data_IF_183311616036
#
_entry.id   IF_183311616036
#
_cell.length_a   1.000
_cell.length_b   1.000
_cell.length_c   1.000
_cell.angle_alpha   90.00
_cell.angle_beta   90.00
_cell.angle_gamma   90.00
#
_symmetry.space_group_name_H-M   'P 1'
#
loop_
_entity.id
_entity.type
_entity.pdbx_description
1 polymer ?
#
# COMPACT_ATOMS: atom_id res chain seq x y z
N UNK A 1 11.36 -20.52 3.62
CA UNK A 1 11.36 -20.86 2.30
C UNK A 1 11.35 -19.85 1.07
N UNK A 2 11.41 -18.89 1.19
CA UNK A 2 11.65 -18.12 -0.29
C UNK A 2 12.53 -18.86 -1.11
N UNK A 3 11.75 -19.12 -2.28
CA UNK A 3 12.39 -19.86 -3.54
C UNK A 3 13.46 -19.13 -4.25
N UNK A 4 14.89 -19.61 -3.85
CA UNK A 4 16.32 -19.42 -4.84
C UNK A 4 16.13 -18.62 -5.96
N UNK A 5 15.62 -17.64 -5.88
CA UNK A 5 15.59 -16.37 -7.02
C UNK A 5 15.79 -14.94 -6.01
N UNK A 6 16.77 -14.73 -6.69
CA UNK A 6 17.35 -13.48 -6.28
C UNK A 6 16.65 -12.22 -6.95
N UNK A 7 15.90 -11.72 -5.97
CA UNK A 7 14.82 -10.58 -6.29
C UNK A 7 15.71 -9.30 -6.18
N UNK A 8 14.95 -8.37 -7.19
CA UNK A 8 16.50 -7.05 -7.42
C UNK A 8 15.82 -6.10 -5.82
N UNK A 9 16.00 -4.99 -6.30
CA UNK A 9 15.45 -3.25 -5.39
C UNK A 9 14.43 -2.95 -5.51
N UNK A 10 13.86 -2.80 -4.03
CA UNK A 10 12.73 -3.17 -3.76
C UNK A 10 12.20 -1.50 -4.39
N UNK A 11 11.33 -1.09 -5.10
CA UNK A 11 11.04 0.16 -6.11
C UNK A 11 10.18 0.90 -4.97
N UNK A 12 10.23 2.17 -5.37
CA UNK A 12 9.96 3.38 -4.14
C UNK A 12 8.35 2.94 -3.82
N UNK A 13 7.82 3.41 -2.68
CA UNK A 13 6.89 2.81 -1.87
C UNK A 13 5.69 4.05 -2.80
N UNK A 14 4.47 3.60 -3.21
CA UNK A 14 3.55 4.92 -3.89
C UNK A 14 3.36 5.83 -3.35
N UNK A 15 2.80 6.94 -3.79
CA UNK A 15 1.86 7.59 -3.20
C UNK A 15 0.83 7.17 -2.02
N UNK A 16 0.16 7.45 -0.75
CA UNK A 16 -0.74 6.84 0.16
C UNK A 16 -1.99 7.21 -0.28
N UNK A 17 -3.06 5.95 -0.62
CA UNK A 17 -4.01 6.44 -1.33
C UNK A 17 -5.18 5.44 -0.55
N UNK A 18 -6.11 6.06 -0.98
CA UNK A 18 -7.65 5.17 -0.31
C UNK A 18 -8.30 5.07 -1.47
N UNK A 19 -9.00 3.84 -2.25
CA UNK A 19 -9.83 3.74 -2.77
C UNK A 19 -9.21 4.64 -4.84
N UNK A 20 -7.91 4.16 -4.84
CA UNK A 20 -7.26 5.47 -5.80
C UNK A 20 -7.76 6.60 -5.79
N UNK A 21 -7.41 7.27 -4.58
CA UNK A 21 -7.48 8.63 -4.36
C UNK A 21 -6.77 9.13 -3.23
N UNK A 22 -5.74 9.79 -3.37
CA UNK A 22 -4.92 11.00 -2.46
C UNK A 22 -5.29 11.70 -1.58
N UNK A 23 -6.75 11.82 -1.71
CA UNK A 23 -7.74 12.72 -0.97
C UNK A 23 -8.61 12.49 -0.33
N UNK A 24 -8.91 13.26 0.67
CA UNK A 24 -10.36 12.77 1.25
C UNK A 24 -10.08 11.83 2.91
N UNK A 25 -9.42 11.14 2.48
CA UNK A 25 -8.96 10.13 3.66
C UNK A 25 -7.74 10.35 5.14
N UNK A 26 -7.58 10.17 6.26
CA UNK A 26 -6.33 9.99 7.21
C UNK A 26 -6.13 8.49 7.04
N UNK A 27 -6.25 7.45 6.00
CA UNK A 27 -5.70 6.39 6.48
C UNK A 27 -5.93 5.47 4.91
N UNK A 28 -4.89 5.25 4.36
CA UNK A 28 -4.84 4.49 2.91
C UNK A 28 -3.84 3.58 3.00
N UNK A 29 -3.22 3.11 2.20
CA UNK A 29 -2.58 2.28 1.15
C UNK A 29 -1.78 2.61 0.61
N UNK A 30 -0.34 2.40 1.40
CA UNK A 30 0.54 2.65 -0.32
C UNK A 30 1.48 0.77 -0.78
N UNK A 31 1.50 0.83 -1.87
CA UNK A 31 2.41 -0.28 -2.85
C UNK A 31 3.73 0.03 -2.64
N UNK A 32 4.41 -1.26 -2.73
CA UNK A 32 5.69 -1.47 -3.44
C UNK A 32 5.89 -2.53 -4.67
N UNK A 33 6.88 -2.50 -5.35
CA UNK A 33 7.18 -3.65 -6.42
C UNK A 33 8.87 -4.13 -5.90
N UNK A 34 8.83 -5.36 -6.33
CA UNK A 34 10.19 -5.64 -6.97
C UNK A 34 10.24 -7.03 -7.92
N UNK A 35 11.34 -6.47 -9.20
CA UNK A 35 11.38 -7.13 -10.10
C UNK A 35 12.25 -8.06 -9.46
N UNK A 36 12.02 -9.50 -10.03
CA UNK A 36 13.44 -10.27 -10.34
C UNK A 36 14.42 -9.87 -11.07
N UNK A 37 15.71 -10.38 -10.46
CA UNK A 37 16.85 -9.86 -10.86
C UNK A 37 17.24 -10.34 -12.46
N UNK A 38 17.75 -10.64 -13.99
CA UNK A 38 17.79 -11.00 -14.15
C UNK A 38 19.01 -12.44 -14.02
N UNK A 39 19.32 -13.65 -13.78
CA UNK A 39 20.21 -14.29 -13.35
C UNK A 39 21.04 -14.09 -14.77
N UNK A 40 22.26 -13.58 -14.74
CA UNK A 40 23.32 -13.83 -15.55
C UNK A 40 23.79 -15.69 -14.87
N UNK A 41 23.04 -16.39 -15.66
CA UNK A 41 23.76 -17.89 -15.52
C UNK A 41 24.76 -18.02 -16.44
N UNK A 42 25.91 -18.06 -16.68
CA UNK A 42 27.35 -18.42 -16.92
C UNK A 42 26.83 -19.52 -17.80
N UNK A 43 27.23 -19.15 -18.90
CA UNK A 43 27.61 -20.14 -20.16
C UNK A 43 27.98 -21.61 -19.96
N UNK A 44 27.00 -22.36 -18.98
CA UNK A 44 27.56 -23.98 -19.22
C UNK A 44 26.38 -24.70 -19.61
N UNK A 45 25.99 -25.47 -21.04
CA UNK A 45 25.17 -25.47 -21.75
C UNK A 45 25.04 -27.44 -21.08
N UNK A 46 24.66 -27.53 -19.82
CA UNK A 46 23.85 -28.56 -18.91
C UNK A 46 22.70 -29.00 -19.39
N UNK A 47 21.96 -29.81 -19.65
CA UNK A 47 20.42 -29.79 -20.32
C UNK A 47 19.44 -30.65 -18.93
N UNK A 48 20.27 -30.03 -17.81
CA UNK A 48 19.47 -30.64 -16.85
C UNK A 48 18.76 -29.41 -16.15
N UNK A 49 17.42 -29.66 -16.25
CA UNK A 49 16.40 -29.08 -15.99
C UNK A 49 16.43 -27.29 -15.75
N UNK A 50 16.24 -26.69 -17.03
CA UNK A 50 15.67 -25.36 -17.05
C UNK A 50 14.11 -25.42 -17.06
N UNK A 51 13.96 -26.05 -15.63
CA UNK A 51 12.58 -25.06 -14.98
C UNK A 51 12.93 -23.71 -15.39
N UNK A 52 11.81 -23.20 -16.03
CA UNK A 52 11.57 -21.85 -16.50
C UNK A 52 11.33 -21.44 -14.68
N UNK A 53 12.27 -21.05 -14.40
CA UNK A 53 11.80 -20.48 -12.56
C UNK A 53 11.88 -18.87 -13.23
N UNK A 54 10.56 -18.74 -13.68
CA UNK A 54 10.32 -17.59 -14.03
C UNK A 54 9.61 -16.73 -12.50
N UNK A 55 10.82 -16.05 -12.22
CA UNK A 55 10.85 -15.68 -11.10
C UNK A 55 9.08 -14.43 -10.31
N UNK A 56 8.89 -14.53 -9.85
CA UNK A 56 7.30 -13.90 -9.58
C UNK A 56 7.83 -12.50 -9.20
N UNK A 57 7.04 -11.67 -9.74
CA UNK A 57 7.46 -10.05 -9.04
C UNK A 57 6.83 -10.31 -8.02
N UNK A 58 7.24 -9.96 -6.92
CA UNK A 58 6.87 -9.58 -5.58
C UNK A 58 6.47 -8.20 -5.10
N UNK A 59 4.69 -8.10 -4.87
CA UNK A 59 4.23 -6.30 -4.65
C UNK A 59 4.15 -7.11 -2.75
N UNK A 60 4.49 -5.60 -2.33
CA UNK A 60 3.92 -5.30 -0.88
C UNK A 60 3.58 -3.97 -0.69
N UNK A 61 2.34 -4.74 0.32
CA UNK A 61 1.37 -3.44 0.85
C UNK A 61 1.79 -2.91 2.34
N UNK A 62 1.96 -1.29 2.44
CA UNK A 62 1.38 -1.25 4.38
C UNK A 62 0.29 -0.39 4.09
N UNK A 63 -0.30 -0.21 5.35
CA UNK A 63 -0.65 0.83 6.04
C UNK A 63 -0.08 2.32 5.86
N UNK A 64 -0.74 3.17 5.64
CA UNK A 64 -0.13 4.81 5.96
C UNK A 64 -1.12 5.73 6.35
N UNK A 65 -0.87 6.40 6.97
CA UNK A 65 -1.82 7.99 7.75
C UNK A 65 -1.41 9.05 7.22
N UNK A 66 -2.11 9.83 6.61
CA UNK A 66 -1.87 11.07 6.14
C UNK A 66 -2.99 12.07 6.68
N UNK A 67 -2.24 13.84 6.52
CA UNK A 67 -3.76 14.15 6.60
C UNK A 67 -4.80 14.81 5.89
N UNK A 68 -5.84 14.62 6.29
CA UNK A 68 -7.07 14.61 5.21
C UNK A 68 -6.85 15.71 4.48
N UNK A 69 -6.47 15.91 3.07
CA UNK A 69 -6.50 16.82 2.46
C UNK A 69 -7.74 16.87 1.62
N UNK A 70 -8.75 17.70 1.53
CA UNK A 70 -10.14 18.35 1.37
C UNK A 70 -9.57 17.89 -0.34
N UNK A 71 -10.53 17.00 -1.01
CA UNK A 71 -10.71 16.43 -2.37
C UNK A 71 -10.99 17.78 -3.22
N UNK A 72 -10.50 18.15 -3.83
CA UNK A 72 -11.03 19.19 -5.25
C UNK A 72 -12.24 18.64 -5.60
N UNK A 73 -13.13 18.64 -5.95
CA UNK A 73 -14.00 18.18 -6.30
C UNK A 73 -15.50 19.27 -6.62
N UNK A 74 -15.85 18.86 -7.94
CA UNK A 74 -16.93 19.30 -8.06
C UNK A 74 -18.44 18.49 -7.21
N UNK A 75 -19.66 19.33 -6.80
CA UNK A 75 -20.12 18.97 -6.08
C UNK A 75 -20.71 17.56 -6.86
N UNK A 76 -20.70 16.63 -5.87
CA UNK A 76 -21.30 15.12 -6.12
C UNK A 76 -21.47 14.92 -4.37
N UNK A 77 -22.10 15.17 -3.37
CA UNK A 77 -22.79 14.49 -2.52
C UNK A 77 -22.13 12.97 -2.43
N UNK A 78 -21.64 12.51 -1.47
CA UNK A 78 -21.81 11.12 -0.69
C UNK A 78 -20.79 11.05 0.39
N UNK A 79 -22.07 11.11 1.29
CA UNK A 79 -21.84 11.18 3.00
C UNK A 79 -20.06 10.53 3.44
N UNK A 80 -19.68 10.96 4.33
CA UNK A 80 -18.79 10.90 5.10
C UNK A 80 -19.28 11.04 6.46
N UNK A 81 -20.70 9.94 7.02
CA UNK A 81 -20.88 9.76 8.21
C UNK A 81 -19.43 8.61 8.67
N UNK A 82 -18.75 8.61 9.25
CA UNK A 82 -18.01 8.46 10.43
C UNK A 82 -16.84 9.02 11.20
N UNK A 83 -16.83 9.00 12.38
CA UNK A 83 -16.38 8.89 13.35
C UNK A 83 -15.37 10.34 13.62
N UNK A 84 -15.70 10.77 14.70
CA UNK A 84 -15.39 12.16 15.17
C UNK A 84 -16.58 13.04 16.33
N UNK A 85 -17.14 11.72 16.66
CA UNK A 85 -18.17 12.58 17.88
C UNK A 85 -18.00 11.28 19.25
N UNK A 86 -17.27 10.93 19.48
CA UNK A 86 -17.25 10.07 21.15
C UNK A 86 -15.90 10.77 21.65
N UNK A 87 -16.43 11.35 22.85
CA UNK A 87 -15.57 11.85 24.11
C UNK A 87 -15.19 13.40 24.38
N UNK A 88 -16.41 14.23 23.68
CA UNK A 88 -15.82 15.33 24.09
C UNK A 88 -17.59 15.81 24.71
N UNK A 89 -18.40 15.49 25.84
CA UNK A 89 -18.58 16.45 26.66
C UNK A 89 -19.06 15.28 28.04
N UNK A 90 -19.29 15.15 28.99
CA UNK A 90 -19.61 14.72 30.36
C UNK A 90 -19.10 15.80 31.14
N UNK A 91 -18.64 17.26 31.02
CA UNK A 91 -18.52 18.09 31.99
C UNK A 91 -19.79 18.39 33.12
N UNK A 92 -20.06 18.07 33.92
CA UNK A 92 -20.88 19.09 35.33
C UNK A 92 -21.58 19.94 35.15
N UNK A 93 -22.69 19.16 34.94
CA UNK A 93 -24.30 19.47 34.62
C UNK A 93 -25.43 18.85 36.16
N UNK A 94 -25.25 18.83 36.92
CA UNK A 94 -26.34 18.58 38.20
C UNK A 94 -25.92 19.44 39.46
N UNK A 95 -26.57 20.80 39.16
CA UNK A 95 -27.13 21.83 40.21
C UNK A 95 -28.80 21.76 39.98
N UNK A 96 -29.11 21.05 40.98
CA UNK A 96 -30.31 21.63 42.02
C UNK A 96 -30.30 20.58 43.20
#
# INVERSE_FOLDING_TARGET
>A
RASECELGEWSQWSSCMKKNKTCGFKRGSQSRVRSPLPQIHSLDPSPSFVTSQTCIPEAERRQCNVTRTPCVRERKNKGTRSDDAKKRDKGNARGR
#
